data_IF_334355611551
#
_entry.id   IF_334355611551
#
_cell.length_a   1.000
_cell.length_b   1.000
_cell.length_c   1.000
_cell.angle_alpha   90.00
_cell.angle_beta   90.00
_cell.angle_gamma   90.00
#
_symmetry.space_group_name_H-M   'P 1'
#
loop_
_entity.id
_entity.type
_entity.pdbx_description
1 polymer ?
#
# COMPACT_ATOMS: atom_id res chain seq x y z
N UNK A 1 -0.18 -10.34 14.75
CA UNK A 1 0.54 -11.16 14.11
C UNK A 1 -0.30 -10.67 12.69
N UNK A 2 0.62 -10.31 11.56
CA UNK A 2 -0.16 -9.59 10.52
C UNK A 2 0.52 -10.14 9.27
N UNK A 3 -0.21 -11.10 8.97
CA UNK A 3 -0.07 -12.20 8.10
C UNK A 3 -1.00 -11.79 6.61
N UNK A 4 -0.81 -11.07 6.05
CA UNK A 4 -0.18 -11.37 4.54
C UNK A 4 -1.45 -11.91 3.54
N UNK A 5 -2.42 -10.62 2.99
CA UNK A 5 -3.12 -11.15 2.20
C UNK A 5 -1.77 -11.03 0.91
N UNK A 6 -0.65 -10.48 0.48
CA UNK A 6 0.08 -10.65 -0.73
C UNK A 6 0.53 -11.50 -0.48
N UNK A 7 1.42 -11.70 0.88
CA UNK A 7 2.37 -13.06 1.05
C UNK A 7 1.74 -14.33 1.29
N UNK A 8 0.42 -14.35 1.73
CA UNK A 8 -0.14 -15.74 1.65
C UNK A 8 -0.70 -15.85 -0.08
N UNK A 9 -1.10 -14.65 -0.83
CA UNK A 9 -1.34 -14.96 -2.67
C UNK A 9 -0.14 -15.36 -2.97
N UNK A 10 1.18 -14.52 -2.71
CA UNK A 10 2.38 -14.99 -3.50
C UNK A 10 3.05 -16.94 -2.86
N UNK A 11 2.71 -16.99 -1.59
CA UNK A 11 2.82 -18.32 -0.91
C UNK A 11 2.02 -19.39 -2.02
N UNK A 12 0.66 -19.19 -1.96
CA UNK A 12 -0.49 -20.04 -2.65
C UNK A 12 -0.46 -20.04 -4.37
N UNK A 13 0.31 -18.94 -5.00
CA UNK A 13 0.81 -18.85 -6.41
C UNK A 13 2.06 -19.88 -6.34
N UNK A 14 2.97 -19.15 -6.04
CA UNK A 14 4.47 -20.10 -5.77
C UNK A 14 4.34 -21.13 -5.58
N UNK A 15 3.52 -22.08 -4.87
CA UNK A 15 3.31 -23.27 -4.59
C UNK A 15 2.74 -24.58 -6.02
N UNK A 16 2.15 -23.44 -7.01
CA UNK A 16 0.94 -23.96 -7.60
C UNK A 16 1.93 -23.77 -9.29
N UNK A 17 2.44 -23.08 -9.45
CA UNK A 17 3.72 -23.00 -10.85
C UNK A 17 4.57 -21.36 -10.50
N UNK A 18 5.95 -21.77 -10.15
CA UNK A 18 6.72 -20.53 -9.70
C UNK A 18 7.18 -19.56 -11.35
N UNK A 19 7.04 -20.05 -12.57
CA UNK A 19 7.25 -19.29 -13.54
C UNK A 19 5.83 -18.38 -13.88
N UNK A 20 4.66 -18.69 -13.32
CA UNK A 20 3.43 -17.82 -13.54
C UNK A 20 3.15 -16.77 -12.84
N UNK A 21 4.10 -17.12 -11.37
CA UNK A 21 3.86 -16.08 -10.27
C UNK A 21 4.97 -14.71 -11.38
N UNK A 22 6.30 -14.78 -11.70
CA UNK A 22 7.06 -13.92 -12.73
C UNK A 22 6.27 -13.10 -13.63
N UNK A 23 5.62 -13.68 -14.54
CA UNK A 23 4.43 -13.16 -15.51
C UNK A 23 3.26 -12.37 -15.08
N UNK A 24 2.73 -12.68 -13.77
CA UNK A 24 1.39 -11.98 -13.66
C UNK A 24 1.50 -11.00 -12.44
N UNK A 25 2.52 -10.80 -11.78
CA UNK A 25 2.83 -9.54 -10.84
C UNK A 25 4.02 -8.50 -11.81
N UNK A 26 3.36 -7.98 -12.91
CA UNK A 26 3.88 -7.23 -13.28
C UNK A 26 3.75 -5.99 -12.40
N UNK A 27 4.75 -4.81 -12.99
CA UNK A 27 4.87 -3.46 -12.11
C UNK A 27 3.63 -2.57 -12.21
N UNK A 28 2.78 -3.58 -13.14
CA UNK A 28 1.42 -2.26 -13.58
C UNK A 28 0.38 -3.15 -12.41
N UNK A 29 0.71 -3.98 -11.76
CA UNK A 29 0.10 -5.04 -10.77
C UNK A 29 -0.90 -3.69 -10.17
N UNK A 30 -1.97 -3.88 -10.37
CA UNK A 30 -3.21 -2.68 -9.49
C UNK A 30 -3.58 -1.52 -9.51
N UNK A 31 -2.74 -1.07 -10.43
CA UNK A 31 -2.75 0.33 -11.68
C UNK A 31 -3.99 0.89 -11.65
N UNK A 32 -5.00 0.18 -12.26
CA UNK A 32 -6.68 0.59 -12.23
C UNK A 32 -6.98 0.89 -11.18
N UNK A 33 -6.67 0.52 -10.18
CA UNK A 33 -7.19 0.79 -8.75
C UNK A 33 -6.92 1.91 -8.12
N UNK A 34 -5.23 2.35 -8.68
CA UNK A 34 -4.97 4.12 -8.03
C UNK A 34 -5.70 4.93 -8.98
N UNK A 35 -6.56 4.60 -10.04
CA UNK A 35 -7.09 5.50 -10.71
C UNK A 35 -7.56 6.70 -10.57
N UNK A 36 -8.89 6.16 -9.59
CA UNK A 36 -9.40 7.03 -8.85
C UNK A 36 -9.50 7.28 -6.83
N UNK A 37 -7.56 7.15 -7.05
CA UNK A 37 -7.30 7.60 -5.59
C UNK A 37 -5.82 8.85 -5.92
N UNK A 38 -6.28 9.78 -5.26
CA UNK A 38 -5.08 10.55 -5.39
C UNK A 38 -4.44 11.08 -4.18
N UNK A 39 -3.37 11.74 -3.70
CA UNK A 39 -2.98 12.70 -3.14
C UNK A 39 -3.63 13.56 -2.41
N UNK A 40 -3.31 13.85 -1.36
CA UNK A 40 -4.81 14.54 -0.58
C UNK A 40 -6.02 13.96 -0.36
N UNK A 41 -6.28 12.87 -0.71
CA UNK A 41 -8.13 12.45 -0.37
C UNK A 41 -7.48 11.89 1.14
N UNK A 42 -8.85 12.00 1.48
CA UNK A 42 -9.54 11.54 2.77
C UNK A 42 -10.01 10.12 2.55
N UNK A 43 -9.20 9.48 3.31
CA UNK A 43 -9.26 7.75 3.58
C UNK A 43 -9.78 6.97 4.24
N UNK A 44 -9.69 5.66 4.67
CA UNK A 44 -10.36 4.78 5.56
C UNK A 44 -9.53 3.86 4.79
N UNK A 45 -8.23 2.64 5.75
CA UNK A 45 -7.36 1.91 5.66
C UNK A 45 -7.76 0.66 6.23
N UNK A 46 -8.50 -0.91 5.49
CA UNK A 46 -8.33 -1.63 5.99
C UNK A 46 -7.43 -2.71 6.46
N UNK A 47 -7.44 -3.69 7.24
CA UNK A 47 -7.91 -3.93 8.34
C UNK A 47 -8.26 -2.71 9.48
N UNK A 48 -9.43 -2.20 9.87
CA UNK A 48 -9.31 -1.47 11.03
C UNK A 48 -9.83 -0.14 10.46
N UNK A 49 -10.52 0.75 11.00
CA UNK A 49 -11.28 2.25 11.05
C UNK A 49 -10.77 2.76 10.75
N UNK A 50 -9.44 2.74 10.32
CA UNK A 50 -7.97 3.45 10.43
C UNK A 50 -8.38 4.70 9.55
N UNK A 51 -8.26 5.72 9.74
CA UNK A 51 -8.24 7.19 8.89
C UNK A 51 -7.08 7.78 8.87
N UNK A 52 -7.42 8.28 7.16
CA UNK A 52 -5.79 9.32 7.05
C UNK A 52 -6.07 10.23 6.01
N UNK A 53 -5.18 10.37 5.52
CA UNK A 53 -4.62 10.91 3.92
C UNK A 53 -4.16 10.88 3.02
N UNK A 54 -4.08 10.69 2.02
CA UNK A 54 -3.28 10.12 1.09
C UNK A 54 -2.22 10.88 0.85
N UNK A 55 -0.77 10.76 0.94
CA UNK A 55 0.13 10.89 0.85
C UNK A 55 1.18 10.71 -0.75
N UNK A 56 0.95 9.28 -1.06
CA UNK A 56 1.49 8.70 -2.22
C UNK A 56 0.69 7.85 -2.70
N UNK A 57 1.03 7.76 -4.30
CA UNK A 57 0.02 6.91 -4.99
C UNK A 57 1.20 6.36 -6.43
N UNK A 58 1.71 5.42 -6.43
CA UNK A 58 2.49 4.85 -6.86
C UNK A 58 3.29 3.70 -7.05
N UNK A 59 4.14 3.46 -7.78
CA UNK A 59 5.58 2.60 -7.78
C UNK A 59 6.21 2.69 -6.65
N UNK A 60 6.64 1.77 -5.80
CA UNK A 60 7.36 1.98 -4.50
C UNK A 60 8.62 0.87 -5.14
N UNK A 61 9.82 1.41 -5.47
CA UNK A 61 11.15 0.91 -5.89
C UNK A 61 11.54 -0.05 -4.92
N UNK A 62 11.49 0.44 -3.77
CA UNK A 62 12.35 -0.31 -2.59
C UNK A 62 11.64 -1.52 -1.98
N UNK A 63 9.74 -1.21 -2.59
CA UNK A 63 8.77 -2.65 -2.21
C UNK A 63 8.43 -3.77 -2.91
N UNK A 64 7.70 -4.61 -2.74
CA UNK A 64 7.77 -5.68 -3.47
C UNK A 64 6.64 -4.91 -5.14
N UNK A 65 6.82 -5.19 -5.99
CA UNK A 65 6.18 -5.16 -7.50
C UNK A 65 4.62 -4.84 -6.99
N UNK A 66 4.21 -3.63 -8.28
CA UNK A 66 2.98 -3.55 -8.19
C UNK A 66 2.77 -2.10 -7.74
N UNK A 67 1.32 -1.33 -7.79
CA UNK A 67 0.86 -0.16 -6.86
C UNK A 67 1.02 -0.05 -5.55
N UNK A 68 1.23 1.20 -4.76
CA UNK A 68 1.13 1.07 -3.39
C UNK A 68 0.40 2.40 -3.36
N UNK A 69 -0.56 2.62 -2.05
CA UNK A 69 -0.57 3.72 -1.29
C UNK A 69 0.14 4.36 -0.22
N UNK A 70 0.85 5.55 -0.39
CA UNK A 70 1.47 5.66 1.06
C UNK A 70 -0.03 6.90 1.82
N UNK A 71 -0.16 6.59 2.97
CA UNK A 71 -0.77 6.91 3.70
C UNK A 71 -0.43 7.74 5.78
N UNK A 72 -0.69 9.17 5.85
CA UNK A 72 -0.85 9.85 6.86
C UNK A 72 -1.94 9.58 7.65
N UNK A 73 -2.12 8.27 8.56
CA UNK A 73 -2.87 8.31 9.55
C UNK A 73 -3.09 9.40 10.56
N UNK A 74 -4.35 9.77 10.68
CA UNK A 74 -4.59 10.65 11.70
C UNK A 74 -4.11 10.32 13.26
N UNK A 75 -4.15 9.37 13.58
CA UNK A 75 -3.68 8.49 14.65
C UNK A 75 -2.32 7.84 14.69
N UNK A 76 -0.80 7.46 15.46
CA UNK A 76 -0.19 6.82 15.06
C UNK A 76 -0.21 5.58 15.61
N UNK A 77 -1.12 4.98 14.36
CA UNK A 77 -1.37 3.59 14.39
C UNK A 77 -0.64 2.82 13.27
N UNK A 78 0.30 3.78 12.46
CA UNK A 78 1.39 3.56 11.24
C UNK A 78 2.45 2.88 11.70
N UNK A 79 3.82 2.94 10.56
CA UNK A 79 4.98 1.85 10.93
C UNK A 79 6.59 3.06 10.95
N UNK A 80 5.58 3.96 10.52
CA UNK A 80 7.33 5.02 9.88
C UNK A 80 6.85 6.15 9.75
N UNK A 81 7.44 7.04 9.57
CA UNK A 81 7.39 8.62 9.36
C UNK A 81 7.19 8.97 7.86
N UNK A 82 7.35 8.04 7.01
CA UNK A 82 7.01 8.80 5.51
C UNK A 82 8.47 7.43 4.74
N UNK A 83 9.43 7.53 5.53
CA UNK A 83 10.81 6.97 4.98
C UNK A 83 10.19 5.09 5.48
N UNK A 84 10.70 4.71 4.03
CA UNK A 84 10.70 3.02 4.32
C UNK A 84 12.36 2.50 3.18
N UNK A 85 12.73 1.89 4.24
CA UNK A 85 13.97 1.04 4.00
C UNK A 85 14.82 1.92 3.48
N UNK A 86 15.05 3.52 3.58
CA UNK A 86 16.04 4.35 3.29
C UNK A 86 15.43 5.41 2.35
N UNK A 87 14.31 4.96 1.53
CA UNK A 87 13.52 5.65 0.28
C UNK A 87 12.45 6.71 1.23
N UNK A 88 12.33 7.63 1.13
CA UNK A 88 11.84 9.11 2.05
C UNK A 88 10.58 9.00 0.28
N UNK A 89 9.15 8.69 0.84
CA UNK A 89 8.03 8.79 0.02
C UNK A 89 7.07 9.56 0.52
N UNK A 90 7.11 10.21 1.39
CA UNK A 90 6.40 11.16 1.77
C UNK A 90 7.23 11.82 3.26
N UNK A 91 6.27 12.76 3.96
CA UNK A 91 6.39 13.15 5.39
C UNK A 91 5.46 13.53 6.01
N UNK A 92 5.03 12.61 7.46
CA UNK A 92 4.56 12.79 8.19
C UNK A 92 4.93 12.41 9.50
N UNK A 93 4.32 12.91 10.64
CA UNK A 93 4.85 12.59 12.00
C UNK A 93 5.64 11.04 12.32
N UNK A 94 5.96 10.76 13.31
CA UNK A 94 6.52 9.22 13.90
C UNK A 94 5.61 8.02 13.94
N UNK A 95 5.34 7.31 13.56
CA UNK A 95 4.75 6.47 13.65
C UNK A 95 2.91 6.44 12.77
N UNK A 96 2.80 7.20 11.68
CA UNK A 96 1.66 8.10 10.93
C UNK A 96 1.75 7.26 9.92
N UNK A 97 2.55 6.81 9.57
CA UNK A 97 2.56 6.68 7.72
C UNK A 97 2.27 5.30 7.71
N UNK A 98 1.91 4.78 6.28
CA UNK A 98 2.16 3.34 6.56
C UNK A 98 1.84 3.08 4.74
N UNK A 99 2.85 2.42 4.03
CA UNK A 99 2.82 1.80 2.69
C UNK A 99 1.48 0.60 2.64
N UNK A 100 0.28 0.71 1.72
CA UNK A 100 -0.65 -0.31 1.79
C UNK A 100 -0.84 -0.56 0.66
N UNK A 101 -1.70 -1.52 0.08
CA UNK A 101 -2.01 -1.70 -1.65
C UNK A 101 -3.12 -1.03 -1.78
N UNK A 102 -3.67 -0.19 -2.90
CA UNK A 102 -4.35 -0.26 -3.29
C UNK A 102 -5.82 -1.01 -2.28
N UNK A 103 -6.15 -1.94 -2.83
CA UNK A 103 -7.61 -2.26 -2.78
C UNK A 103 -7.71 -2.28 -1.61
N UNK A 104 -6.77 -1.68 -0.19
CA UNK A 104 -6.84 -1.49 1.20
C UNK A 104 -7.30 -0.28 1.72
N UNK A 105 -7.47 0.65 0.93
CA UNK A 105 -7.73 2.37 0.48
C UNK A 105 -9.04 2.57 -0.05
N UNK A 106 -10.12 2.60 0.87
CA UNK A 106 -11.52 3.17 0.56
C UNK A 106 -10.87 4.95 0.59
N UNK A 107 -11.81 5.68 -0.48
CA UNK A 107 -11.28 6.88 -0.25
C UNK A 107 -12.78 7.35 -0.19
N UNK A 108 -12.51 8.42 0.63
CA UNK A 108 -13.84 9.04 1.07
C UNK A 108 -14.67 10.36 0.40
N UNK A 109 -15.76 10.14 -0.49
CA UNK A 109 -15.91 11.35 -1.19
C UNK A 109 -16.63 12.41 -0.54
N UNK A 110 -16.33 13.41 -0.70
CA UNK A 110 -17.27 14.87 -0.05
C UNK A 110 -18.13 15.02 -0.73
#
# INVERSE_FOLDING_TARGET
MYNGTFRKFKEKLASQNPSILESKISDHYMEDLCANIKVGDRCEVEPGEKRGVVKFVGRAQSLAPGFWVGVQYDEPLGKHDGMVKGTRYFDCPPLHGAMVRPDKVKVCIE
#
